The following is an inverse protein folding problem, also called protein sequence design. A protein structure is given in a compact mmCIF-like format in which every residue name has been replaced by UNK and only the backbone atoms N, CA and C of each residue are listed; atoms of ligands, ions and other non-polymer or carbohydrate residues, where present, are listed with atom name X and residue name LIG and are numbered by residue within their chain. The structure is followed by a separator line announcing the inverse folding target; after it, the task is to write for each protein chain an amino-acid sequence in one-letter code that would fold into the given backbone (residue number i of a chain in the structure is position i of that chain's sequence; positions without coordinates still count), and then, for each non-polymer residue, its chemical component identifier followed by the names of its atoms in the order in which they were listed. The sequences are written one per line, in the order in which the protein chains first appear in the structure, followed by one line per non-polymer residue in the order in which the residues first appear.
data_IF_820707955018
#
_entry.id   IF_820707955018
#
_cell.length_a   1.000
_cell.length_b   1.000
_cell.length_c   1.000
_cell.angle_alpha   90.00
_cell.angle_beta   90.00
_cell.angle_gamma   90.00
#
_symmetry.space_group_name_H-M   'P 1'
#
loop_
_entity.id
_entity.type
_entity.pdbx_description
1 polymer ?
#
# COMPACT_ATOMS: atom_id res chain seq x y z
N UNK A 1 -44.10 -0.18 -44.52
CA UNK A 1 -42.69 0.61 -44.63
C UNK A 1 -41.92 1.36 -43.57
N UNK A 2 -40.73 0.85 -43.27
CA UNK A 2 -39.73 1.18 -42.01
C UNK A 2 -39.66 0.51 -40.70
N UNK A 3 -38.87 -0.10 -40.40
CA UNK A 3 -38.13 -0.27 -39.39
C UNK A 3 -38.18 0.52 -38.66
N UNK A 4 -38.51 0.12 -37.10
CA UNK A 4 -37.63 0.93 -36.01
C UNK A 4 -36.26 -0.01 -35.12
N UNK A 5 -35.39 0.82 -35.63
CA UNK A 5 -34.12 0.09 -34.70
C UNK A 5 -34.20 0.53 -33.15
N UNK A 6 -34.10 -0.46 -32.47
CA UNK A 6 -33.90 -0.36 -30.87
C UNK A 6 -31.92 -0.60 -30.98
N UNK A 7 -31.45 0.72 -30.77
CA UNK A 7 -29.86 0.61 -30.23
C UNK A 7 -29.44 0.27 -28.90
N UNK A 8 -29.04 -0.95 -28.74
CA UNK A 8 -28.99 -1.21 -27.39
C UNK A 8 -27.38 -0.65 -27.04
N UNK A 9 -27.44 0.70 -26.47
CA UNK A 9 -26.18 1.35 -25.71
C UNK A 9 -25.43 0.07 -24.77
N UNK A 10 -24.65 -0.23 -25.29
CA UNK A 10 -23.55 -1.02 -24.05
C UNK A 10 -22.94 -0.23 -23.09
N UNK A 11 -23.14 -0.35 -21.58
CA UNK A 11 -22.55 0.52 -20.93
C UNK A 11 -21.24 -0.16 -19.83
N UNK A 12 -20.57 -0.69 -20.31
CA UNK A 12 -19.13 -1.48 -19.76
C UNK A 12 -18.11 -0.71 -19.18
N UNK A 13 -18.79 0.96 -18.72
CA UNK A 13 -17.91 1.01 -18.25
C UNK A 13 -17.72 1.82 -16.68
N UNK A 14 -18.92 0.86 -16.12
CA UNK A 14 -19.47 1.21 -14.43
C UNK A 14 -18.48 0.86 -13.96
N UNK A 15 -18.27 -0.75 -14.24
CA UNK A 15 -17.43 -1.70 -12.92
C UNK A 15 -16.38 -1.32 -12.78
N UNK A 16 -15.42 -0.85 -13.34
CA UNK A 16 -13.92 -0.57 -13.29
C UNK A 16 -13.36 0.10 -12.24
N UNK A 17 -14.38 1.49 -11.90
CA UNK A 17 -14.10 2.81 -11.18
C UNK A 17 -14.57 2.06 -9.50
N UNK A 18 -15.38 0.98 -9.35
CA UNK A 18 -15.92 0.70 -7.77
C UNK A 18 -14.90 0.04 -7.23
N UNK A 19 -13.68 -1.23 -8.00
CA UNK A 19 -12.98 -1.93 -7.72
C UNK A 19 -11.73 -1.31 -7.19
N UNK A 20 -11.36 -0.11 -7.81
CA UNK A 20 -10.80 0.96 -7.70
C UNK A 20 -10.33 1.80 -6.71
N UNK A 21 -11.60 1.75 -6.14
CA UNK A 21 -11.96 2.74 -5.12
C UNK A 21 -11.58 1.40 -3.81
N UNK A 22 -11.89 0.38 -3.08
CA UNK A 22 -11.86 -0.08 -2.47
C UNK A 22 -10.17 -0.80 -2.52
N UNK A 23 -9.37 -0.87 -3.19
CA UNK A 23 -7.86 -1.03 -3.31
C UNK A 23 -6.98 0.59 -2.39
N UNK A 24 -7.69 1.14 -2.91
CA UNK A 24 -6.78 2.27 -2.44
C UNK A 24 -7.32 2.96 -0.97
N UNK A 25 -8.22 2.45 -0.18
CA UNK A 25 -8.81 2.23 0.78
C UNK A 25 -7.81 1.30 1.75
N UNK A 26 -7.37 -0.29 1.55
CA UNK A 26 -6.57 -0.72 1.93
C UNK A 26 -5.21 -0.68 2.30
N UNK A 27 -4.76 -0.02 1.47
CA UNK A 27 -3.70 0.37 1.24
C UNK A 27 -3.24 1.59 2.50
N UNK A 28 -4.49 2.24 2.60
CA UNK A 28 -4.01 3.38 3.52
C UNK A 28 -4.28 2.96 4.84
N UNK A 29 -4.90 2.16 5.54
CA UNK A 29 -5.33 1.97 6.23
C UNK A 29 -4.71 1.51 7.94
N UNK A 30 -3.39 1.40 7.73
CA UNK A 30 -2.46 1.20 8.80
C UNK A 30 -2.01 2.33 9.34
N UNK A 31 -2.45 4.06 8.83
CA UNK A 31 -1.43 4.78 9.68
C UNK A 31 -2.75 5.63 10.83
N UNK A 32 -3.95 4.60 11.18
CA UNK A 32 -4.61 4.96 12.59
C UNK A 32 -4.43 4.45 13.96
N UNK A 33 -3.71 2.99 13.34
CA UNK A 33 -4.21 1.99 14.72
C UNK A 33 -3.21 2.16 16.01
N UNK A 34 -1.78 3.06 15.69
CA UNK A 34 -0.63 2.52 16.72
C UNK A 34 -0.69 4.13 17.07
N UNK A 35 -1.44 4.82 17.66
CA UNK A 35 -0.88 5.85 18.57
C UNK A 35 -0.84 5.82 20.19
N UNK A 36 -1.08 4.33 20.48
CA UNK A 36 -0.94 3.92 22.06
C UNK A 36 -0.04 3.34 22.69
N UNK A 37 0.87 2.78 21.72
CA UNK A 37 2.09 2.13 22.55
C UNK A 37 3.20 2.01 21.19
N UNK A 38 4.29 2.91 21.43
CA UNK A 38 5.78 2.91 20.65
C UNK A 38 6.40 3.69 21.94
N UNK A 39 6.93 2.57 22.71
CA UNK A 39 7.64 2.42 23.81
C UNK A 39 9.06 1.44 23.49
N UNK A 40 10.37 2.30 23.33
CA UNK A 40 11.70 1.42 23.12
C UNK A 40 11.45 1.35 21.63
N UNK A 41 12.38 2.90 21.01
CA UNK A 41 14.00 3.07 20.40
C UNK A 41 14.48 4.34 20.73
N UNK A 42 15.79 4.15 20.93
CA UNK A 42 16.67 5.04 21.72
C UNK A 42 16.17 6.53 21.57
N UNK A 43 15.93 7.13 22.85
CA UNK A 43 15.83 8.23 21.98
C UNK A 43 17.05 9.51 22.76
N UNK A 44 17.94 9.32 21.60
CA UNK A 44 18.66 10.90 21.73
C UNK A 44 18.09 11.84 21.73
N UNK A 45 18.02 12.84 23.06
CA UNK A 45 18.11 14.18 23.72
C UNK A 45 17.06 14.83 22.18
N UNK A 46 15.80 14.63 23.31
CA UNK A 46 14.76 15.60 22.69
C UNK A 46 13.64 15.76 24.12
N UNK A 47 13.58 16.91 24.04
CA UNK A 47 12.41 17.34 25.06
C UNK A 47 11.31 17.12 24.83
N UNK A 48 10.36 16.94 26.41
CA UNK A 48 9.30 16.07 26.24
C UNK A 48 8.31 17.02 25.81
N UNK A 49 8.06 16.40 24.32
CA UNK A 49 7.12 16.67 23.36
C UNK A 49 5.81 16.56 23.57
N UNK A 50 5.10 17.73 24.29
CA UNK A 50 4.09 17.89 24.76
C UNK A 50 3.46 19.04 24.50
N UNK A 51 1.99 18.47 23.60
CA UNK A 51 0.94 19.10 23.19
C UNK A 51 0.21 19.92 24.13
N UNK A 52 0.46 21.17 23.60
CA UNK A 52 -0.79 22.26 24.35
C UNK A 52 -2.26 22.10 24.54
N UNK A 53 -2.85 22.45 25.62
CA UNK A 53 -4.62 21.99 25.62
C UNK A 53 -5.11 22.27 24.53
N UNK A 54 -5.07 23.36 23.77
CA UNK A 54 -5.62 24.09 22.72
C UNK A 54 -5.74 23.24 21.51
N UNK A 55 -3.94 22.57 20.84
CA UNK A 55 -3.34 21.79 19.86
C UNK A 55 -3.96 20.30 20.22
N UNK A 56 -4.02 20.17 21.64
CA UNK A 56 -4.77 18.60 21.69
C UNK A 56 -6.13 18.41 21.47
N UNK A 57 -6.69 19.53 22.16
CA UNK A 57 -8.24 19.61 21.71
C UNK A 57 -8.86 19.74 19.91
N UNK A 58 -7.93 20.54 19.10
CA UNK A 58 -7.98 20.51 17.94
C UNK A 58 -7.89 19.10 17.22
N UNK A 59 -6.53 18.64 17.59
CA UNK A 59 -6.14 17.20 17.08
C UNK A 59 -7.30 16.44 17.48
N UNK A 60 -7.65 16.18 18.77
CA UNK A 60 -8.74 15.19 18.78
C UNK A 60 -10.39 15.36 18.41
N UNK A 61 -10.43 16.40 17.93
CA UNK A 61 -12.19 17.25 17.36
C UNK A 61 -11.62 16.45 16.13
N UNK A 62 -10.48 16.82 15.14
CA UNK A 62 -10.14 16.38 14.01
C UNK A 62 -10.35 14.81 13.99
N UNK A 63 -9.71 14.48 14.83
CA UNK A 63 -9.31 12.68 14.77
C UNK A 63 -11.26 11.66 14.88
N UNK A 64 -11.71 12.98 15.40
CA UNK A 64 -13.24 12.35 15.83
C UNK A 64 -13.92 12.53 13.95
N UNK A 65 -13.73 13.82 13.51
CA UNK A 65 -14.25 13.92 11.98
C UNK A 65 -13.96 13.31 10.91
N UNK A 66 -12.54 12.28 11.49
CA UNK A 66 -12.17 11.30 10.71
C UNK A 66 -12.41 9.83 10.66
N UNK A 67 -12.90 9.63 12.34
CA UNK A 67 -13.11 8.61 12.63
C UNK A 67 -15.11 8.12 11.84
N UNK A 68 -15.50 9.69 12.04
CA UNK A 68 -16.94 9.63 11.17
C UNK A 68 -17.33 10.01 9.85
N UNK A 69 -15.66 9.46 9.06
CA UNK A 69 -15.89 9.63 7.79
C UNK A 69 -16.36 11.72 7.18
N UNK A 70 -15.79 12.29 7.82
CA UNK A 70 -15.91 13.43 7.64
C UNK A 70 -14.63 13.91 7.65
N UNK A 71 -14.36 13.66 6.43
CA UNK A 71 -12.65 14.25 6.07
C UNK A 71 -12.61 15.27 5.43
N UNK A 72 -13.76 16.08 4.94
CA UNK A 72 -13.48 17.26 4.26
C UNK A 72 -13.63 18.63 5.28
N UNK A 73 -14.00 17.92 6.36
CA UNK A 73 -14.64 18.98 8.02
C UNK A 73 -13.01 18.62 8.30
N UNK A 74 -12.67 17.26 8.61
CA UNK A 74 -11.38 17.61 9.62
C UNK A 74 -10.29 18.14 8.83
N UNK A 75 -10.11 18.23 7.60
CA UNK A 75 -9.26 19.03 6.65
C UNK A 75 -8.98 20.66 6.97
N UNK A 76 -10.66 20.98 7.02
CA UNK A 76 -11.08 22.52 7.64
C UNK A 76 -10.67 22.95 8.84
N UNK A 77 -10.70 21.90 10.11
CA UNK A 77 -10.37 22.67 11.61
C UNK A 77 -8.84 22.61 11.55
N UNK A 78 -8.23 21.63 10.65
CA UNK A 78 -6.88 21.40 10.79
C UNK A 78 -6.31 22.75 10.04
N UNK A 79 -6.93 23.46 9.14
CA UNK A 79 -6.50 24.37 8.35
C UNK A 79 -6.62 26.10 9.14
N UNK A 80 -7.81 25.89 9.81
CA UNK A 80 -8.01 26.47 10.77
C UNK A 80 -7.19 26.77 11.68
N UNK A 81 -7.01 25.49 12.42
CA UNK A 81 -6.05 24.91 14.05
C UNK A 81 -4.50 25.85 12.94
N UNK A 82 -4.04 24.91 12.39
CA UNK A 82 -2.87 25.49 11.88
C UNK A 82 -2.58 27.06 11.81
N UNK A 83 -3.88 27.97 11.41
CA UNK A 83 -3.48 29.73 11.53
C UNK A 83 -3.27 29.99 12.90
N UNK A 84 -3.78 29.29 13.82
CA UNK A 84 -4.51 29.67 14.95
C UNK A 84 -3.69 29.33 16.34
N UNK A 85 -3.23 28.08 15.93
CA UNK A 85 -2.88 27.44 17.14
C UNK A 85 -1.84 26.12 16.73
N UNK A 86 -1.13 25.52 17.83
CA UNK A 86 -0.10 24.24 17.17
C UNK A 86 1.25 24.82 16.72
N UNK A 87 1.58 25.96 17.09
CA UNK A 87 2.64 26.57 16.79
C UNK A 87 4.44 26.04 17.09
N UNK A 88 4.03 24.93 17.88
CA UNK A 88 5.41 24.30 18.13
C UNK A 88 6.19 23.37 16.70
N UNK A 89 6.96 22.91 16.63
CA UNK A 89 7.12 21.99 15.77
C UNK A 89 6.90 20.57 15.97
N UNK A 90 6.67 20.58 16.94
CA UNK A 90 6.06 18.70 17.04
C UNK A 90 4.75 19.05 16.96
N UNK A 91 3.92 20.26 17.45
CA UNK A 91 2.36 20.48 17.43
C UNK A 91 2.16 20.33 15.70
N UNK A 92 3.21 21.48 14.97
CA UNK A 92 2.85 21.40 13.49
C UNK A 92 3.18 20.08 12.73
N UNK A 93 3.64 19.64 13.19
CA UNK A 93 3.97 17.95 12.72
C UNK A 93 2.62 16.88 12.90
N UNK A 94 2.08 17.03 14.33
CA UNK A 94 1.11 16.48 14.66
C UNK A 94 0.38 16.87 13.80
N UNK A 95 -0.45 17.97 13.39
CA UNK A 95 -1.44 18.75 12.63
C UNK A 95 -1.18 18.33 11.16
N UNK A 96 0.05 18.58 10.39
CA UNK A 96 0.92 18.16 9.28
C UNK A 96 0.33 16.71 8.69
N UNK A 97 0.48 15.48 9.78
CA UNK A 97 0.38 14.32 9.74
C UNK A 97 -1.00 13.93 9.60
N UNK A 98 -2.35 14.25 10.11
CA UNK A 98 -3.24 14.64 10.32
C UNK A 98 -4.02 14.87 8.66
N UNK A 99 -3.60 16.58 8.35
CA UNK A 99 -3.70 16.90 7.09
C UNK A 99 -3.35 16.07 5.98
N UNK A 100 -1.89 15.21 6.10
CA UNK A 100 -1.49 14.45 4.78
C UNK A 100 -2.26 13.10 4.80
N UNK A 101 -2.56 13.07 5.71
CA UNK A 101 -3.89 11.84 5.87
C UNK A 101 -5.07 12.06 5.10
N UNK A 102 -5.96 13.43 5.84
CA UNK A 102 -6.84 13.78 5.20
C UNK A 102 -6.98 14.24 3.52
N UNK A 103 -5.69 14.76 2.92
CA UNK A 103 -5.29 14.49 1.63
C UNK A 103 -5.55 13.90 1.05
N UNK A 104 -4.88 12.36 1.29
CA UNK A 104 -4.80 11.37 1.23
C UNK A 104 -5.96 10.47 0.71
N UNK A 105 -6.94 10.95 1.64
CA UNK A 105 -8.04 10.16 1.39
C UNK A 105 -9.14 11.21 0.45
N UNK A 106 -8.74 12.19 0.13
CA UNK A 106 -9.56 12.83 -0.18
C UNK A 106 -9.10 12.93 -1.87
N UNK A 107 -7.88 11.97 -1.79
CA UNK A 107 -7.27 12.10 -3.69
C UNK A 107 -6.75 13.15 -3.52
N UNK A 108 -6.64 14.24 -2.85
CA UNK A 108 -5.59 15.26 -2.92
C UNK A 108 -4.27 15.16 -3.28
N UNK A 109 -3.55 13.83 -3.97
CA UNK A 109 -2.45 13.74 -4.08
C UNK A 109 -1.23 14.60 -4.04
N UNK A 110 -1.39 16.00 -4.87
CA UNK A 110 -0.43 16.94 -4.84
C UNK A 110 -0.19 17.52 -3.20
N UNK A 111 -1.49 17.95 -2.74
CA UNK A 111 -1.34 18.50 -1.53
C UNK A 111 -0.90 17.22 -0.43
N UNK A 112 -1.40 16.12 -0.51
CA UNK A 112 -0.62 14.71 0.18
C UNK A 112 0.64 14.54 0.05
N UNK A 113 1.48 14.56 -1.06
CA UNK A 113 2.76 14.79 -1.23
C UNK A 113 3.42 15.20 -0.98
N UNK A 114 3.23 16.83 -0.78
CA UNK A 114 3.81 17.91 -0.04
C UNK A 114 3.91 17.94 1.18
N UNK A 115 2.55 17.29 1.99
CA UNK A 115 2.52 17.53 3.13
C UNK A 115 3.23 16.10 3.78
N UNK A 116 3.71 15.04 3.49
CA UNK A 116 4.12 13.78 3.61
C UNK A 116 6.13 14.24 3.24
N UNK A 117 6.12 14.96 2.67
CA UNK A 117 7.77 15.06 2.10
C UNK A 117 8.08 15.93 2.90
N UNK A 118 7.45 17.13 3.61
CA UNK A 118 7.57 17.51 4.90
C UNK A 118 7.96 16.75 6.47
N UNK A 119 6.81 16.05 6.32
CA UNK A 119 6.96 15.11 7.97
C UNK A 119 8.33 14.40 7.57
N UNK A 120 8.94 13.87 5.97
CA UNK A 120 9.99 12.56 6.00
C UNK A 120 11.07 13.35 6.60
N UNK A 121 11.49 14.87 6.25
CA UNK A 121 12.18 15.59 6.46
C UNK A 121 11.67 16.19 7.93
N UNK A 122 11.02 16.20 8.20
CA UNK A 122 11.04 16.59 10.25
C UNK A 122 11.70 15.96 10.86
N UNK A 123 12.39 16.73 12.11
CA UNK A 123 13.51 16.24 13.38
C UNK A 123 12.39 15.57 14.46
N UNK A 124 10.86 16.24 14.41
CA UNK A 124 10.47 15.44 15.73
C UNK A 124 9.78 14.36 15.13
N UNK A 125 9.49 13.68 14.53
CA UNK A 125 9.45 12.82 14.14
C UNK A 125 9.93 11.39 14.56
N UNK A 126 9.51 10.45 15.33
CA UNK A 126 10.02 9.20 15.58
C UNK A 126 10.10 8.15 14.67
N UNK A 127 11.13 7.32 14.76
CA UNK A 127 11.35 6.23 13.54
C UNK A 127 10.22 5.59 12.99
N UNK A 128 9.12 5.04 13.97
CA UNK A 128 8.09 4.16 13.53
C UNK A 128 7.01 5.42 12.62
N UNK A 129 6.83 6.72 12.94
CA UNK A 129 5.89 7.25 12.13
C UNK A 129 6.53 8.01 11.09
N UNK A 130 7.80 8.08 10.99
CA UNK A 130 8.48 8.32 10.38
C UNK A 130 8.69 7.04 8.93
N UNK A 131 8.89 6.72 9.69
CA UNK A 131 8.47 4.91 8.14
C UNK A 131 7.00 4.81 7.59
N UNK A 132 6.59 5.02 8.68
CA UNK A 132 4.97 4.90 7.97
C UNK A 132 4.59 6.34 7.10
N UNK A 133 5.13 7.36 7.36
CA UNK A 133 4.54 8.67 6.77
C UNK A 133 5.64 8.11 5.13
N UNK A 134 6.54 7.69 5.28
CA UNK A 134 7.50 7.00 4.02
C UNK A 134 7.08 6.25 3.38
N UNK A 135 6.14 5.10 3.98
CA UNK A 135 5.53 4.30 3.05
C UNK A 135 4.10 4.55 2.49
N UNK A 136 3.21 5.60 3.28
CA UNK A 136 2.19 6.57 2.69
C UNK A 136 2.65 6.95 1.47
N UNK A 137 3.85 8.13 1.58
CA UNK A 137 4.08 8.88 0.22
C UNK A 137 4.52 8.08 -0.71
N UNK A 138 5.36 6.57 -0.38
CA UNK A 138 5.43 5.44 -1.67
C UNK A 138 4.07 5.07 -2.40
N UNK A 139 3.79 5.04 -1.72
CA UNK A 139 2.29 4.09 -1.81
C UNK A 139 0.79 4.90 -2.96
N UNK A 140 1.53 6.28 -2.25
CA UNK A 140 0.63 7.67 -3.49
C UNK A 140 1.62 8.07 -4.45
N UNK A 141 2.97 7.85 -4.44
CA UNK A 141 3.57 7.66 -5.76
C UNK A 141 3.43 7.02 -6.37
N UNK A 142 2.98 5.80 -6.18
CA UNK A 142 2.76 4.43 -7.21
C UNK A 142 1.20 4.33 -7.61
N UNK A 143 0.22 5.45 -6.82
CA UNK A 143 -0.72 4.91 -7.63
C UNK A 143 -1.44 6.36 -8.36
N UNK A 144 0.18 7.44 -8.41
CA UNK A 144 -0.16 8.20 -9.76
C UNK A 144 1.02 8.11 -10.57
N UNK A 145 2.23 6.34 -10.49
CA UNK A 145 2.32 6.39 -11.24
C UNK A 145 3.74 6.21 -11.45
N UNK A 146 4.14 7.19 -10.27
CA UNK A 146 5.47 7.28 -10.40
C UNK A 146 6.52 6.54 -9.59
N UNK A 147 6.62 5.03 -9.96
CA UNK A 147 7.61 4.03 -10.00
C UNK A 147 8.84 4.20 -9.55
N UNK A 148 9.36 5.33 -10.49
CA UNK A 148 10.96 5.36 -9.99
C UNK A 148 11.30 5.86 -8.98
N UNK A 149 10.40 7.17 -8.50
CA UNK A 149 10.15 7.63 -7.18
C UNK A 149 10.40 6.78 -5.99
N UNK A 150 9.03 5.76 -6.01
CA UNK A 150 8.61 4.65 -4.99
C UNK A 150 10.01 3.84 -5.01
N UNK A 151 10.60 3.55 -6.09
CA UNK A 151 12.02 2.76 -6.41
C UNK A 151 13.03 3.56 -5.43
N UNK A 152 13.48 4.76 -6.14
CA UNK A 152 14.72 5.69 -5.17
C UNK A 152 13.93 5.88 -3.75
N UNK A 153 12.64 5.94 -3.85
CA UNK A 153 12.41 6.20 -1.87
C UNK A 153 12.95 5.19 -1.32
N UNK A 154 12.11 4.19 -0.99
CA UNK A 154 12.25 2.53 -0.34
C UNK A 154 13.39 1.80 -0.52
N UNK A 155 13.99 1.80 -1.59
CA UNK A 155 15.43 1.02 -1.29
C UNK A 155 16.17 2.72 -0.94
N UNK A 156 16.34 3.30 -0.89
CA UNK A 156 17.33 4.44 -0.09
C UNK A 156 17.10 4.55 1.17
N UNK A 157 16.03 4.26 1.67
CA UNK A 157 15.23 4.07 2.74
C UNK A 157 15.28 2.93 4.06
N UNK A 158 15.60 2.08 3.01
CA UNK A 158 16.42 0.44 3.21
C UNK A 158 17.65 0.74 3.30
N UNK A 159 18.15 1.79 3.07
CA UNK A 159 19.48 1.77 3.54
C UNK A 159 19.89 2.44 5.37
N UNK A 160 18.45 3.49 5.32
CA UNK A 160 18.57 4.23 6.48
C UNK A 160 17.95 3.85 7.73
N UNK A 161 17.77 2.64 7.42
CA UNK A 161 17.32 1.80 9.43
C UNK A 161 15.51 2.09 9.33
N UNK A 162 15.11 2.19 8.53
CA UNK A 162 13.13 2.43 8.28
C UNK A 162 13.05 0.98 8.86
N UNK A 163 11.46 0.88 9.36
CA UNK A 163 10.74 -0.31 9.91
C UNK A 163 10.42 -0.66 8.43
N UNK A 164 11.40 -2.02 7.13
CA UNK A 164 10.81 -1.96 6.03
C UNK A 164 10.46 -3.77 6.70
N UNK A 165 9.30 -4.01 6.24
CA UNK A 165 8.12 -4.83 5.86
C UNK A 165 8.36 -6.06 4.58
N UNK A 166 8.03 -6.78 4.73
CA UNK A 166 7.64 -7.44 3.08
C UNK A 166 6.74 -6.68 2.42
N UNK A 167 5.87 -5.82 2.71
CA UNK A 167 4.75 -5.24 1.97
C UNK A 167 5.26 -4.13 1.24
N UNK A 168 6.50 -3.23 1.95
CA UNK A 168 6.95 -2.48 1.58
C UNK A 168 7.80 -2.86 -0.26
N UNK A 169 8.50 -4.22 0.03
CA UNK A 169 9.42 -5.04 -0.44
C UNK A 169 8.44 -5.44 -1.69
N UNK A 170 7.47 -5.47 -1.72
CA UNK A 170 6.27 -5.90 -2.77
C UNK A 170 5.90 -4.50 -3.70
N UNK A 171 5.66 -3.67 -3.00
CA UNK A 171 5.59 -2.31 -3.01
C UNK A 171 6.58 -1.37 -4.23
N UNK A 172 7.77 -1.74 -3.62
CA UNK A 172 9.03 -1.82 -4.80
C UNK A 172 8.93 -3.23 -6.16
N UNK A 173 8.82 -4.16 -5.75
CA UNK A 173 8.92 -5.08 -6.40
C UNK A 173 7.73 -5.01 -7.92
N UNK A 174 6.35 -4.55 -7.46
CA UNK A 174 5.32 -3.87 -8.24
C UNK A 174 5.93 -2.51 -8.91
N UNK A 175 6.16 -2.10 -8.65
CA UNK A 175 6.83 -0.64 -9.14
C UNK A 175 8.13 -1.22 -9.96
N UNK A 176 9.00 -2.25 -9.80
CA UNK A 176 9.80 -2.44 -10.96
C UNK A 176 9.17 -3.42 -12.56
N UNK A 177 7.96 -4.15 -11.86
CA UNK A 177 6.96 -4.66 -12.92
C UNK A 177 6.24 -3.69 -13.57
N UNK A 178 5.66 -2.42 -13.26
CA UNK A 178 5.14 -1.55 -14.25
C UNK A 178 6.10 -0.70 -14.93
N UNK A 179 7.62 -1.28 -14.65
CA UNK A 179 8.78 -0.95 -15.67
C UNK A 179 9.56 -1.75 -16.61
N UNK A 180 8.87 -2.75 -16.62
CA UNK A 180 9.12 -3.95 -17.40
C UNK A 180 10.44 -4.41 -16.52
N UNK A 181 10.93 -4.16 -15.72
CA UNK A 181 12.04 -4.36 -15.07
C UNK A 181 11.70 -5.69 -14.18
N UNK A 182 10.81 -6.99 -15.10
CA UNK A 182 10.16 -7.99 -14.38
C UNK A 182 11.45 -9.11 -13.58
N UNK A 183 12.34 -8.96 -13.88
CA UNK A 183 13.40 -9.59 -13.39
C UNK A 183 13.78 -8.97 -11.63
N UNK A 184 13.65 -7.83 -11.51
CA UNK A 184 13.99 -7.45 -10.86
C UNK A 184 12.72 -7.48 -9.23
N UNK A 185 12.20 -7.24 -9.96
CA UNK A 185 10.34 -7.69 -9.57
C UNK A 185 10.65 -8.98 -8.82
N UNK A 186 10.96 -9.96 -9.39
CA UNK A 186 10.89 -11.37 -9.39
C UNK A 186 11.80 -11.30 -8.33
N UNK A 187 12.97 -10.89 -8.52
CA UNK A 187 13.92 -11.37 -7.42
C UNK A 187 14.03 -11.19 -5.65
N UNK A 188 12.72 -10.15 -6.16
CA UNK A 188 12.45 -9.61 -4.10
C UNK A 188 11.12 -10.33 -4.17
N UNK A 189 10.31 -11.00 -4.86
CA UNK A 189 9.29 -11.86 -4.44
C UNK A 189 10.01 -13.32 -4.55
N UNK A 190 10.70 -13.64 -4.79
CA UNK A 190 11.73 -15.39 -4.16
C UNK A 190 12.14 -14.91 -2.95
N UNK A 191 12.57 -13.64 -2.68
CA UNK A 191 13.61 -13.71 -1.21
C UNK A 191 12.12 -14.10 -0.61
N UNK A 192 11.31 -12.97 -0.75
CA UNK A 192 10.25 -13.16 0.47
C UNK A 192 9.32 -14.13 -0.08
N UNK A 193 9.04 -15.22 -0.45
CA UNK A 193 9.07 -16.51 -0.82
C UNK A 193 9.81 -17.85 0.12
N UNK A 194 11.21 -17.54 -0.18
CA UNK A 194 11.99 -17.98 0.44
C UNK A 194 11.90 -17.94 2.10
N UNK A 195 11.72 -16.55 2.39
CA UNK A 195 11.25 -16.11 3.68
C UNK A 195 10.72 -17.33 4.39
N UNK A 196 8.99 -16.67 3.58
CA UNK A 196 8.25 -16.80 3.98
C UNK A 196 8.24 -18.67 4.40
N UNK A 197 8.53 -19.29 3.02
CA UNK A 197 8.67 -20.92 3.81
C UNK A 197 9.53 -21.19 4.75
N UNK A 198 10.55 -20.78 4.64
CA UNK A 198 11.58 -21.04 6.15
C UNK A 198 10.99 -20.63 7.30
N UNK A 199 10.53 -19.94 7.20
CA UNK A 199 9.59 -19.18 8.38
C UNK A 199 8.16 -20.10 9.06
N UNK A 200 7.96 -21.32 8.07
CA UNK A 200 6.53 -21.60 7.77
C UNK A 200 5.29 -20.69 8.37
N UNK A 201 5.18 -19.70 7.32
CA UNK A 201 4.94 -18.69 7.07
C UNK A 201 3.35 -18.55 6.35
N UNK A 202 2.63 -18.13 6.21
CA UNK A 202 1.54 -18.48 5.00
C UNK A 202 1.24 -16.89 4.13
N UNK A 203 2.04 -17.07 3.08
CA UNK A 203 1.88 -15.68 2.43
C UNK A 203 0.38 -15.56 1.99
N UNK A 204 0.63 -13.63 2.02
CA UNK A 204 -0.86 -13.38 1.40
C UNK A 204 -1.23 -14.01 0.03
N UNK A 205 -2.14 -14.27 -0.26
CA UNK A 205 -2.75 -14.50 -1.46
C UNK A 205 -2.65 -13.57 -2.58
N UNK A 206 -2.55 -12.44 -2.68
CA UNK A 206 -2.73 -10.75 -3.22
C UNK A 206 -0.84 -11.40 -3.89
N UNK A 207 -0.20 -11.49 -2.82
CA UNK A 207 1.28 -11.40 -3.21
C UNK A 207 1.52 -13.23 -4.28
N UNK A 208 0.92 -14.24 -3.30
CA UNK A 208 1.59 -15.31 -4.29
C UNK A 208 0.74 -15.57 -5.47
N UNK A 209 -0.13 -14.57 -6.17
CA UNK A 209 -0.93 -14.11 -7.50
C UNK A 209 -0.15 -13.41 -8.05
N UNK A 210 0.74 -12.05 -7.24
CA UNK A 210 1.92 -11.67 -7.94
C UNK A 210 2.87 -12.42 -8.18
N UNK A 211 3.65 -12.86 -7.63
CA UNK A 211 4.68 -13.93 -7.49
C UNK A 211 4.46 -15.01 -9.15
N UNK A 212 3.29 -15.55 -8.85
CA UNK A 212 2.85 -16.28 -10.15
C UNK A 212 2.15 -15.66 -11.57
N UNK A 213 2.18 -14.41 -11.54
CA UNK A 213 2.40 -13.88 -12.81
C UNK A 213 3.43 -13.65 -13.20
N UNK A 214 4.32 -13.15 -12.32
CA UNK A 214 5.67 -13.11 -12.44
C UNK A 214 6.62 -14.14 -13.57
N UNK A 215 6.46 -15.44 -12.58
CA UNK A 215 7.21 -16.45 -13.29
C UNK A 215 6.30 -17.00 -14.91
N UNK A 216 4.87 -16.48 -14.86
CA UNK A 216 4.56 -16.54 -16.14
C UNK A 216 4.96 -15.72 -17.13
N UNK A 217 5.02 -14.48 -16.96
CA UNK A 217 6.01 -13.40 -17.82
C UNK A 217 7.05 -13.98 -18.00
N UNK A 218 7.78 -14.40 -16.96
CA UNK A 218 9.14 -14.81 -17.02
C UNK A 218 9.42 -16.66 -17.63
N UNK A 219 8.54 -17.11 -18.23
CA UNK A 219 8.06 -18.68 -18.68
C UNK A 219 8.72 -19.73 -17.89
N UNK A 220 9.19 -18.86 -16.22
CA UNK A 220 9.54 -19.99 -15.42
C UNK A 220 8.19 -20.79 -14.50
N UNK A 221 7.87 -21.79 -16.16
CA UNK A 221 6.38 -22.67 -15.59
C UNK A 221 6.03 -23.50 -14.87
N UNK A 222 7.60 -24.35 -14.50
CA UNK A 222 7.61 -25.03 -13.05
C UNK A 222 7.59 -24.19 -11.69
N UNK A 223 8.12 -22.82 -11.88
CA UNK A 223 7.89 -22.15 -10.48
C UNK A 223 6.86 -21.97 -10.27
N UNK A 224 6.38 -21.30 -11.30
CA UNK A 224 4.95 -21.09 -11.69
C UNK A 224 3.53 -22.10 -11.09
N UNK A 225 4.04 -22.88 -11.00
CA UNK A 225 3.20 -24.65 -10.85
C UNK A 225 3.31 -24.51 -9.33
N UNK A 226 4.61 -24.81 -8.57
CA UNK A 226 4.96 -24.55 -7.60
C UNK A 226 4.00 -23.61 -6.21
N UNK A 227 3.80 -22.34 -7.18
CA UNK A 227 3.52 -21.33 -6.28
C UNK A 227 1.78 -21.20 -6.61
N UNK A 228 1.65 -21.90 -7.81
CA UNK A 228 -0.07 -22.28 -7.54
C UNK A 228 -0.41 -22.90 -7.28
N UNK A 229 0.25 -24.46 -6.71
CA UNK A 229 -0.14 -25.04 -5.49
C UNK A 229 -0.26 -24.97 -4.20
N UNK A 230 1.00 -23.59 -3.83
CA UNK A 230 0.76 -23.12 -2.80
C UNK A 230 -0.61 -22.68 -2.74
N UNK A 231 -1.00 -21.71 -3.63
CA UNK A 231 -2.08 -20.83 -3.88
C UNK A 231 -3.73 -21.39 -3.74
N UNK A 232 -3.47 -23.20 -4.15
CA UNK A 232 -4.33 -23.91 -3.65
C UNK A 232 -4.41 -24.54 -2.82
N UNK A 233 -3.59 -25.17 -1.97
CA UNK A 233 -3.37 -25.43 -0.99
C UNK A 233 -3.93 -24.70 0.53
N UNK A 234 -3.54 -23.35 0.31
CA UNK A 234 -3.85 -21.75 1.60
C UNK A 234 -5.32 -21.31 0.79
N UNK A 235 -5.40 -21.33 -0.59
CA UNK A 235 -6.33 -20.28 -0.98
C UNK A 235 -7.23 -21.41 -2.06
N UNK A 236 -7.84 -22.27 -1.55
CA UNK A 236 -8.83 -22.96 -2.67
C UNK A 236 -9.66 -22.06 -3.09
N UNK A 237 -9.71 -21.93 -4.70
CA UNK A 237 -11.04 -21.36 -5.69
C UNK A 237 -11.23 -22.03 -6.67
N UNK A 238 -12.33 -22.03 -7.46
CA UNK A 238 -12.25 -22.25 -9.12
C UNK A 238 -11.84 -21.75 -9.63
N UNK A 239 -11.42 -20.12 -9.59
CA UNK A 239 -10.80 -19.45 -10.06
C UNK A 239 -9.16 -19.87 -10.38
N UNK A 240 -9.02 -20.21 -9.30
CA UNK A 240 -7.22 -20.74 -8.64
C UNK A 240 -7.05 -21.79 -9.68
N UNK A 241 -8.29 -22.95 -9.71
CA UNK A 241 -7.73 -23.78 -10.42
C UNK A 241 -8.14 -23.95 -11.82
N UNK A 242 -8.89 -22.84 -12.19
CA UNK A 242 -9.22 -23.03 -13.80
C UNK A 242 -7.72 -22.38 -14.46
N UNK A 243 -7.50 -21.54 -13.69
CA UNK A 243 -6.35 -20.29 -13.75
C UNK A 243 -4.76 -21.41 -13.71
N UNK A 244 -4.51 -22.50 -12.72
CA UNK A 244 -3.77 -23.57 -12.86
C UNK A 244 -3.97 -24.39 -13.96
N UNK A 245 -5.18 -25.17 -13.65
CA UNK A 245 -5.28 -25.97 -15.23
C UNK A 245 -4.70 -25.02 -16.41
N UNK A 246 -4.98 -23.60 -16.89
CA UNK A 246 -4.55 -23.19 -18.09
C UNK A 246 -3.27 -22.95 -18.09
N UNK A 247 -2.55 -22.65 -16.91
CA UNK A 247 -0.93 -22.74 -16.76
C UNK A 247 -0.28 -24.11 -17.11
N UNK A 248 -0.97 -25.08 -16.74
CA UNK A 248 -0.40 -26.55 -17.08
C UNK A 248 -0.63 -27.25 -18.63
N UNK A 249 -1.40 -26.39 -19.16
CA UNK A 249 -1.67 -26.73 -20.65
C UNK A 249 -0.75 -26.41 -21.69
N UNK A 250 -0.25 -24.27 -21.05
CA UNK A 250 0.32 -23.59 -21.68
C UNK A 250 2.28 -24.13 -21.82
N UNK A 251 2.48 -24.81 -20.28
CA UNK A 251 3.75 -25.20 -19.78
C UNK A 251 4.00 -26.20 -20.29
N UNK A 252 3.07 -27.80 -20.64
CA UNK A 252 3.54 -28.10 -21.09
C UNK A 252 3.29 -29.59 -19.86
N UNK A 253 3.12 -28.78 -19.02
CA UNK A 253 3.21 -29.57 -17.50
C UNK A 253 2.21 -30.40 -16.80
N UNK A 254 1.00 -30.56 -17.97
CA UNK A 254 -0.19 -31.18 -17.31
C UNK A 254 0.25 -33.16 -16.65
N UNK A 255 1.42 -33.74 -17.13
CA UNK A 255 1.42 -34.68 -16.17
C UNK A 255 1.77 -34.27 -14.49
N UNK A 256 2.19 -33.06 -13.89
CA UNK A 256 2.75 -32.66 -12.64
C UNK A 256 1.64 -32.03 -12.41
N UNK A 257 0.14 -31.59 -12.79
CA UNK A 257 -0.76 -31.22 -12.19
C UNK A 257 -2.06 -31.22 -11.77
N UNK A 258 -1.34 -32.46 -10.77
CA UNK A 258 -2.34 -33.18 -9.51
C UNK A 258 -3.54 -31.88 -8.99
N UNK A 259 -3.14 -31.14 -8.60
CA UNK A 259 -3.96 -30.10 -7.79
C UNK A 259 -5.51 -29.60 -8.54
N UNK A 260 -4.95 -29.79 -9.96
CA UNK A 260 -5.99 -29.20 -10.94
C UNK A 260 -7.09 -29.94 -10.97
N UNK A 261 -6.78 -31.41 -11.24
CA UNK A 261 -8.22 -31.81 -11.50
C UNK A 261 -9.23 -32.67 -10.52
N UNK A 262 -9.23 -32.00 -9.45
CA UNK A 262 -10.08 -32.49 -8.00
C UNK A 262 -11.07 -30.82 -7.90
#
# INVERSE_FOLDING_TARGET
MIKSMSISSNNKAGSIAFMMGCLVMALLTSACTNLATANRATVLDQQPQTLGAACQRALDQSHGLIQQQRVAEAEYDLLTTAKQSCNSGYEADQLLRLLAYAFSHQQKYPKAIEAYEKLVASQYLDLVTRSEAIYTLAQIHYLQGDYQRVISQLVKANARELLVDDGLQVLVARSYYHRAETAKAQAIMDTIIEQAVAADQVMKEAWLIFSWHLYLDTQSFEQALRVGDQLMAHYPSDQHRYRLRQMCQRGELLSLCRSATH
#
